data_IF_764011365997
#
_entry.id   IF_764011365997
#
_cell.length_a   1.000
_cell.length_b   1.000
_cell.length_c   1.000
_cell.angle_alpha   90.00
_cell.angle_beta   90.00
_cell.angle_gamma   90.00
#
_symmetry.space_group_name_H-M   'P 1'
#
loop_
_entity.id
_entity.type
_entity.pdbx_description
1 polymer ?
#
# COMPACT_ATOMS: atom_id res chain seq x y z
N UNK A 1 -26.68 0.10 -17.58
CA UNK A 1 -25.87 1.86 -17.11
C UNK A 1 -24.86 1.64 -17.49
N UNK A 2 -23.93 3.01 -18.24
CA UNK A 2 -22.72 3.39 -18.31
C UNK A 2 -21.85 3.31 -16.81
N UNK A 3 -21.28 2.39 -16.43
CA UNK A 3 -19.83 2.00 -15.32
C UNK A 3 -20.75 1.64 -13.99
N UNK A 4 -21.81 0.91 -14.41
CA UNK A 4 -22.67 0.03 -13.34
C UNK A 4 -21.49 -0.70 -12.25
N UNK A 5 -21.26 -1.89 -13.28
CA UNK A 5 -19.97 -2.86 -13.00
C UNK A 5 -18.62 -2.28 -11.73
N UNK A 6 -18.20 -0.73 -12.20
CA UNK A 6 -17.36 -0.50 -11.01
C UNK A 6 -17.97 0.91 -9.63
N UNK A 7 -19.24 1.19 -10.02
CA UNK A 7 -20.34 1.24 -8.70
C UNK A 7 -20.16 0.05 -8.16
N UNK A 8 -20.77 -0.90 -8.35
CA UNK A 8 -20.97 -2.51 -8.11
C UNK A 8 -20.19 -2.81 -7.34
N UNK A 9 -18.83 -3.03 -8.14
CA UNK A 9 -17.73 -3.59 -7.11
C UNK A 9 -16.79 -2.59 -6.05
N UNK A 10 -17.08 -1.44 -6.30
CA UNK A 10 -16.73 -0.52 -5.36
C UNK A 10 -17.74 -0.97 -3.86
N UNK A 11 -18.86 -0.85 -3.99
CA UNK A 11 -19.58 -0.83 -3.36
C UNK A 11 -19.80 -2.32 -2.20
N UNK A 12 -19.40 -3.32 -3.26
CA UNK A 12 -19.35 -4.66 -2.63
C UNK A 12 -18.13 -4.54 -2.33
N UNK A 13 -16.59 -4.14 -2.65
CA UNK A 13 -15.66 -4.39 -1.53
C UNK A 13 -15.41 -3.42 -0.53
N UNK A 14 -16.53 -2.42 -0.25
CA UNK A 14 -16.43 -1.51 0.65
C UNK A 14 -17.04 -2.19 1.96
N UNK A 15 -18.70 -3.02 1.98
CA UNK A 15 -19.24 -4.06 2.11
C UNK A 15 -18.29 -4.88 2.77
N UNK A 16 -17.59 -5.64 2.07
CA UNK A 16 -16.88 -6.78 2.46
C UNK A 16 -15.85 -6.36 3.64
N UNK A 17 -14.80 -5.33 3.58
CA UNK A 17 -14.10 -4.95 4.25
C UNK A 17 -14.43 -4.37 5.50
N UNK A 18 -15.68 -3.73 5.62
CA UNK A 18 -16.57 -2.80 6.58
C UNK A 18 -16.21 -3.28 7.84
N UNK A 19 -16.94 -4.56 8.06
CA UNK A 19 -16.85 -4.48 9.20
C UNK A 19 -15.61 -5.37 10.27
N UNK A 20 -14.36 -5.54 9.61
CA UNK A 20 -13.10 -6.35 9.85
C UNK A 20 -12.56 -4.51 10.16
N UNK A 21 -12.39 -3.84 9.93
CA UNK A 21 -11.56 -2.59 9.68
C UNK A 21 -12.21 -1.57 10.33
N UNK A 22 -13.78 -1.57 10.67
CA UNK A 22 -14.07 -0.82 11.91
C UNK A 22 -14.05 -1.35 12.83
N UNK A 23 -14.01 -2.76 13.26
CA UNK A 23 -13.66 -3.05 14.79
C UNK A 23 -12.23 -3.15 14.81
N UNK A 24 -11.06 -2.90 13.56
CA UNK A 24 -10.14 -2.65 13.79
C UNK A 24 -9.19 -1.52 14.34
N UNK A 25 -10.16 -0.51 13.88
CA UNK A 25 -10.18 1.07 14.01
C UNK A 25 -10.44 1.52 15.27
N UNK A 26 -11.28 0.88 15.62
CA UNK A 26 -11.79 1.43 16.91
C UNK A 26 -11.40 0.73 18.15
N UNK A 27 -10.82 -0.59 18.15
CA UNK A 27 -9.83 -1.18 18.78
C UNK A 27 -8.07 -0.34 19.06
N UNK A 28 -7.81 0.29 17.98
CA UNK A 28 -6.56 1.39 17.64
C UNK A 28 -7.36 2.49 18.51
N UNK A 29 -8.31 2.76 18.24
CA UNK A 29 -8.83 4.31 19.11
C UNK A 29 -8.55 4.15 20.83
N UNK A 30 -9.38 2.93 21.04
CA UNK A 30 -9.61 2.83 22.30
C UNK A 30 -8.35 2.35 23.07
N UNK A 31 -7.29 1.84 22.69
CA UNK A 31 -5.59 1.50 22.87
C UNK A 31 -5.09 2.97 23.03
N UNK A 32 -5.22 3.72 22.08
CA UNK A 32 -4.25 4.69 21.99
C UNK A 32 -5.10 5.76 22.90
N UNK A 33 -6.37 5.93 23.32
CA UNK A 33 -6.90 6.49 24.30
C UNK A 33 -6.21 6.45 26.44
N UNK A 34 -6.10 4.73 26.02
CA UNK A 34 -6.34 4.12 27.08
C UNK A 34 -4.64 4.33 27.78
N UNK A 35 -3.55 4.88 26.57
CA UNK A 35 -2.72 5.45 26.75
C UNK A 35 -1.73 6.81 27.22
N UNK A 36 -3.20 7.73 27.15
CA UNK A 36 -3.38 9.02 27.23
C UNK A 36 -3.16 10.19 26.22
N UNK A 37 -3.29 9.27 25.14
CA UNK A 37 -3.65 10.05 23.76
C UNK A 37 -4.92 10.92 23.52
N UNK A 38 -5.03 11.93 23.81
CA UNK A 38 -6.16 12.88 23.36
C UNK A 38 -6.29 13.91 21.93
N UNK A 39 -5.23 13.40 21.46
CA UNK A 39 -5.10 14.24 20.15
C UNK A 39 -5.90 13.37 19.19
N UNK A 40 -6.36 14.18 18.39
CA UNK A 40 -7.45 13.83 17.30
C UNK A 40 -6.49 12.41 16.16
N UNK A 41 -7.05 11.58 16.12
CA UNK A 41 -6.63 10.45 15.43
C UNK A 41 -7.08 11.05 13.49
N UNK A 42 -6.25 11.23 12.73
CA UNK A 42 -6.21 10.64 11.29
C UNK A 42 -5.69 9.74 10.64
N UNK A 43 -6.15 9.32 9.40
CA UNK A 43 -5.98 8.39 9.02
C UNK A 43 -5.75 8.72 7.59
N UNK A 44 -4.87 8.30 7.16
CA UNK A 44 -4.10 8.67 5.26
C UNK A 44 -4.90 7.71 4.43
N UNK A 45 -5.43 8.79 3.61
CA UNK A 45 -5.99 7.85 2.29
C UNK A 45 -5.19 7.55 1.28
N UNK A 46 -5.89 6.57 0.27
CA UNK A 46 -5.40 6.34 -0.73
C UNK A 46 -5.25 7.63 -1.44
N UNK A 47 -5.73 8.46 -1.76
CA UNK A 47 -5.36 9.78 -2.57
C UNK A 47 -4.54 11.10 -2.07
N UNK A 48 -3.78 10.35 -0.70
CA UNK A 48 -2.94 10.99 -0.21
C UNK A 48 -3.28 12.16 0.55
N UNK A 49 -4.94 12.36 0.94
CA UNK A 49 -5.45 12.92 2.24
C UNK A 49 -5.73 12.45 3.17
N UNK A 50 -6.00 13.54 4.49
CA UNK A 50 -6.60 12.67 5.56
C UNK A 50 -8.06 12.74 5.86
N UNK A 51 -8.59 11.60 6.35
CA UNK A 51 -9.96 11.39 7.32
C UNK A 51 -9.68 10.94 8.56
N UNK A 52 -11.14 11.11 9.28
CA UNK A 52 -11.38 10.50 10.66
C UNK A 52 -11.76 9.05 10.75
N UNK A 53 -11.31 8.94 11.68
CA UNK A 53 -11.32 7.52 12.43
C UNK A 53 -12.88 6.95 11.88
N UNK A 54 -13.69 7.69 12.43
CA UNK A 54 -15.27 7.24 11.60
C UNK A 54 -15.99 7.16 9.89
N UNK A 55 -15.31 8.32 9.46
CA UNK A 55 -15.13 8.47 8.00
C UNK A 55 -14.10 6.89 7.35
N UNK A 56 -13.61 6.80 7.93
CA UNK A 56 -12.35 5.45 7.65
C UNK A 56 -13.41 3.97 8.15
N UNK A 57 -13.68 4.26 8.96
CA UNK A 57 -14.61 3.12 9.24
C UNK A 57 -15.87 2.84 8.49
N UNK A 58 -16.49 3.80 8.08
CA UNK A 58 -17.21 3.78 6.86
C UNK A 58 -17.11 3.62 5.67
N UNK A 59 -16.20 3.83 5.08
CA UNK A 59 -15.68 4.02 3.79
C UNK A 59 -14.17 3.67 3.77
N UNK A 60 -13.96 2.06 4.35
CA UNK A 60 -12.05 1.64 4.44
C UNK A 60 -11.92 1.25 3.28
N UNK A 61 -12.39 1.13 2.42
CA UNK A 61 -12.02 1.04 1.01
C UNK A 61 -11.07 2.07 0.44
N UNK A 62 -10.98 3.58 1.21
CA UNK A 62 -10.29 4.48 0.57
C UNK A 62 -9.45 4.38 1.45
N UNK A 63 -8.90 3.11 2.13
CA UNK A 63 -7.47 3.21 2.81
C UNK A 63 -6.80 2.24 1.87
N UNK A 64 -7.08 1.46 0.86
CA UNK A 64 -6.48 0.28 0.28
C UNK A 64 -5.27 1.09 -0.04
N UNK A 65 -3.77 1.32 0.00
CA UNK A 65 -2.44 1.63 -0.28
C UNK A 65 -2.28 3.10 0.50
N UNK A 66 -2.88 3.28 1.52
CA UNK A 66 -2.79 4.40 1.96
C UNK A 66 -1.08 4.71 2.76
N UNK A 67 -0.51 3.91 2.85
CA UNK A 67 0.58 3.78 3.04
C UNK A 67 1.33 4.49 2.15
N UNK A 68 1.69 4.20 1.02
CA UNK A 68 2.15 4.16 -0.03
C UNK A 68 2.03 5.54 -0.78
N UNK A 69 1.12 6.18 -0.83
CA UNK A 69 0.34 7.29 -0.74
C UNK A 69 0.89 8.33 -0.14
N UNK A 70 0.78 7.99 1.52
CA UNK A 70 1.21 8.76 2.69
C UNK A 70 3.34 9.18 1.74
N UNK A 71 4.12 7.93 1.50
CA UNK A 71 5.26 8.40 0.80
C UNK A 71 5.43 9.03 -0.30
N UNK A 72 4.32 9.26 -1.11
CA UNK A 72 4.15 9.83 -2.65
C UNK A 72 4.15 11.41 -1.65
N UNK A 73 2.81 11.57 -0.98
CA UNK A 73 2.71 12.91 -0.37
C UNK A 73 4.29 13.75 0.08
N UNK A 74 5.04 12.76 1.02
CA UNK A 74 6.17 13.20 1.11
C UNK A 74 7.22 13.51 0.15
N UNK A 75 7.23 12.63 -0.32
CA UNK A 75 8.08 13.05 -1.32
C UNK A 75 7.73 14.44 -2.39
N UNK A 76 6.75 14.43 -2.42
CA UNK A 76 6.06 16.09 -2.95
C UNK A 76 6.87 17.40 -2.34
N UNK A 77 6.19 17.17 -0.78
CA UNK A 77 6.81 17.92 -0.10
C UNK A 77 8.24 18.36 0.04
N UNK A 78 9.17 17.32 -0.35
CA UNK A 78 10.75 17.58 0.01
C UNK A 78 10.92 17.90 -1.78
N UNK A 79 9.86 17.29 -2.72
CA UNK A 79 10.48 18.33 -4.45
C UNK A 79 10.15 19.68 -4.07
N UNK A 80 9.33 20.13 -3.42
CA UNK A 80 9.07 21.55 -3.32
C UNK A 80 10.41 21.96 -2.94
N UNK A 81 10.60 21.49 -1.88
CA UNK A 81 11.88 22.28 -0.27
C UNK A 81 13.00 22.49 -1.33
N UNK A 82 13.45 21.02 -2.22
CA UNK A 82 14.44 21.27 -3.42
C UNK A 82 14.34 21.75 -4.84
N UNK A 83 13.26 22.65 -4.96
CA UNK A 83 12.80 22.95 -6.15
C UNK A 83 12.94 21.97 -7.32
N UNK A 84 12.22 20.64 -6.77
CA UNK A 84 12.89 19.72 -8.06
C UNK A 84 11.36 19.47 -9.01
N UNK A 85 11.46 19.46 -10.30
CA UNK A 85 9.68 19.41 -10.44
C UNK A 85 9.62 17.56 -11.19
N UNK A 86 10.70 17.17 -11.25
CA UNK A 86 10.38 15.69 -11.69
C UNK A 86 10.97 14.62 -10.75
N UNK A 87 10.38 14.58 -10.24
CA UNK A 87 11.30 13.44 -8.79
C UNK A 87 10.15 11.83 -9.47
N UNK A 88 10.57 10.72 -8.94
CA UNK A 88 10.35 9.19 -8.86
C UNK A 88 10.52 8.74 -7.82
N UNK A 89 9.48 8.65 -6.84
CA UNK A 89 8.96 8.41 -5.41
C UNK A 89 9.76 6.73 -5.76
N UNK A 90 10.65 5.89 -5.00
CA UNK A 90 10.29 4.58 -4.56
C UNK A 90 10.51 4.42 -3.12
N UNK A 91 9.90 3.47 -2.83
CA UNK A 91 9.45 2.53 -1.27
C UNK A 91 9.74 1.12 -1.42
N UNK A 92 10.62 0.40 -1.03
CA UNK A 92 10.56 -0.80 -0.88
C UNK A 92 10.76 -1.56 0.24
N UNK A 93 9.69 -2.69 0.38
CA UNK A 93 9.49 -2.75 1.70
C UNK A 93 10.41 -4.81 1.39
N UNK A 94 10.00 -5.43 2.15
CA UNK A 94 10.53 -6.90 2.38
C UNK A 94 9.73 -7.92 1.00
N UNK A 95 8.66 -7.31 0.89
CA UNK A 95 7.87 -8.31 -0.43
C UNK A 95 7.31 -7.35 -1.53
N UNK A 96 7.25 -5.51 -1.19
CA UNK A 96 6.43 -5.10 -2.52
C UNK A 96 7.53 -4.14 -2.54
N UNK A 97 8.00 -3.33 -3.97
CA UNK A 97 8.35 -1.86 -3.91
C UNK A 97 7.16 -1.38 -5.00
N UNK A 98 6.97 0.04 -4.80
CA UNK A 98 6.56 1.14 -4.83
C UNK A 98 7.01 2.41 -5.86
N UNK A 99 6.25 2.56 -6.81
CA UNK A 99 7.18 3.92 -7.78
C UNK A 99 6.20 4.83 -8.40
N UNK A 100 6.05 6.16 -7.32
CA UNK A 100 5.03 7.21 -7.96
C UNK A 100 6.06 7.97 -8.45
N UNK A 101 5.55 8.86 -9.53
CA UNK A 101 6.27 9.57 -10.91
C UNK A 101 5.01 10.98 -10.59
N UNK A 102 6.16 12.29 -9.71
CA UNK A 102 5.97 13.20 -9.48
C UNK A 102 5.65 14.26 -10.37
N UNK A 103 5.16 14.67 -11.58
CA UNK A 103 5.20 16.07 -12.12
C UNK A 103 4.93 17.33 -11.77
N UNK A 104 6.19 18.10 -11.67
CA UNK A 104 5.57 19.49 -11.55
C UNK A 104 5.93 19.80 -9.94
N UNK A 105 6.52 18.16 -9.25
CA UNK A 105 6.25 18.45 -7.90
C UNK A 105 5.36 17.93 -7.40
N UNK A 106 4.26 17.39 -8.27
CA UNK A 106 3.03 16.86 -8.16
C UNK A 106 2.47 15.11 -8.26
N UNK A 107 2.18 14.40 -7.71
CA UNK A 107 1.36 12.68 -7.91
C UNK A 107 0.69 13.03 -8.92
N UNK A 108 0.71 12.31 -9.64
CA UNK A 108 -0.91 12.00 -10.33
C UNK A 108 -1.69 11.36 -9.22
N UNK A 109 -3.45 11.97 -9.33
CA UNK A 109 -4.60 11.27 -8.89
C UNK A 109 -5.67 10.62 -9.93
N UNK A 110 -5.62 9.40 -9.80
CA UNK A 110 -6.57 8.55 -10.40
C UNK A 110 -7.67 8.41 -9.61
N UNK A 111 -9.06 8.14 -10.17
CA UNK A 111 -10.33 7.83 -9.96
C UNK A 111 -10.76 6.31 -10.17
N UNK A 112 -9.95 5.40 -10.39
CA UNK A 112 -9.93 3.89 -10.85
C UNK A 112 -8.81 3.10 -10.60
N UNK A 113 -9.25 2.18 -9.33
CA UNK A 113 -7.87 1.34 -9.41
C UNK A 113 -8.30 -0.27 -9.32
N UNK A 114 -7.18 -0.59 -9.30
CA UNK A 114 -7.54 -2.30 -9.65
C UNK A 114 -6.89 -2.81 -8.29
N UNK A 115 -7.73 -3.69 -7.53
CA UNK A 115 -8.05 -4.49 -6.01
C UNK A 115 -7.48 -5.99 -6.73
N UNK A 116 -6.66 -7.11 -6.16
CA UNK A 116 -6.39 -8.48 -5.93
C UNK A 116 -6.46 -9.06 -7.94
N UNK A 117 -5.30 -8.14 -8.22
CA UNK A 117 -4.98 -8.36 -9.52
C UNK A 117 -4.59 -10.04 -9.34
N UNK A 118 -4.94 -10.51 -10.57
CA UNK A 118 -4.93 -12.00 -10.56
C UNK A 118 -3.48 -11.83 -11.72
N UNK A 119 -3.20 -11.63 -12.22
CA UNK A 119 -1.94 -11.60 -12.65
C UNK A 119 -1.38 -9.80 -12.58
N UNK A 120 -0.30 -9.79 -11.76
CA UNK A 120 0.37 -8.40 -11.60
C UNK A 120 0.93 -7.75 -12.86
N UNK A 121 1.28 -7.95 -13.71
CA UNK A 121 1.49 -7.44 -15.16
C UNK A 121 0.43 -6.91 -15.67
N UNK A 122 -0.93 -7.55 -15.59
CA UNK A 122 -2.14 -7.23 -16.57
C UNK A 122 -2.86 -6.30 -15.90
N UNK A 123 -2.99 -5.02 -16.87
CA UNK A 123 -4.40 -3.87 -16.62
C UNK A 123 -5.41 -4.95 -16.70
N UNK A 124 -6.74 -4.98 -15.74
CA UNK A 124 -8.02 -5.60 -15.79
C UNK A 124 -8.28 -6.93 -15.75
N UNK A 125 -7.06 -7.24 -15.04
CA UNK A 125 -6.71 -8.64 -14.11
C UNK A 125 -7.28 -8.67 -12.91
N UNK A 126 -7.79 -7.40 -12.06
CA UNK A 126 -7.83 -7.43 -10.92
C UNK A 126 -9.73 -6.69 -10.77
N UNK A 127 -9.66 -6.69 -9.51
CA UNK A 127 -11.66 -6.17 -9.56
C UNK A 127 -11.44 -4.43 -9.58
N UNK A 128 -12.23 -4.01 -10.27
CA UNK A 128 -12.04 -2.21 -10.43
C UNK A 128 -13.04 -1.65 -9.58
N UNK A 129 -12.07 -0.66 -8.84
CA UNK A 129 -12.61 0.30 -7.39
C UNK A 129 -12.22 1.31 -8.09
N UNK A 130 -13.77 2.45 -7.51
CA UNK A 130 -13.44 3.59 -8.08
C UNK A 130 -13.43 4.62 -6.96
N UNK A 131 -12.32 4.65 -6.62
CA UNK A 131 -11.90 5.63 -5.22
C UNK A 131 -10.81 6.68 -5.64
N UNK A 132 -10.53 7.92 -5.17
CA UNK A 132 -9.70 8.82 -5.38
C UNK A 132 -8.14 8.29 -4.48
N UNK A 133 -7.03 7.63 -5.65
CA UNK A 133 -6.22 7.09 -5.47
C UNK A 133 -4.55 8.23 -6.08
N UNK A 134 -3.58 8.14 -5.65
CA UNK A 134 -2.35 8.45 -5.91
C UNK A 134 -2.00 7.16 -7.15
N UNK A 135 -1.64 7.67 -8.19
CA UNK A 135 -1.03 6.68 -9.63
C UNK A 135 0.17 6.17 -8.94
N UNK A 136 0.18 5.03 -9.26
CA UNK A 136 1.77 4.21 -8.27
C UNK A 136 2.12 3.12 -9.21
N UNK A 137 3.12 2.70 -9.64
CA UNK A 137 3.68 1.04 -9.98
C UNK A 137 3.85 0.28 -9.10
N UNK A 138 3.13 -0.62 -9.08
CA UNK A 138 3.61 -1.75 -7.97
C UNK A 138 4.79 -3.06 -8.49
N UNK A 139 5.80 -3.18 -8.02
CA UNK A 139 6.70 -4.49 -8.21
C UNK A 139 6.14 -5.32 -7.27
N UNK A 140 6.14 -6.50 -7.26
CA UNK A 140 5.63 -7.56 -6.29
C UNK A 140 6.74 -8.09 -6.03
N UNK A 141 7.88 -7.27 -5.95
CA UNK A 141 9.45 -7.79 -5.33
C UNK A 141 10.15 -6.69 -4.21
N UNK A 142 10.71 -7.32 -3.34
CA UNK A 142 11.08 -6.42 -2.34
C UNK A 142 12.73 -6.96 -1.30
N UNK A 143 13.34 -6.18 -0.79
CA UNK A 143 14.26 -7.28 0.17
C UNK A 143 14.08 -8.60 0.58
N UNK A 144 13.04 -9.18 0.60
CA UNK A 144 12.94 -10.33 1.29
C UNK A 144 12.57 -11.26 0.27
N UNK A 145 12.86 -11.15 -1.15
CA UNK A 145 12.19 -11.85 -2.16
C UNK A 145 13.23 -12.80 -2.18
N UNK A 146 13.14 -13.83 -2.27
CA UNK A 146 14.04 -15.14 -2.56
C UNK A 146 14.26 -15.10 -4.54
N UNK A 147 15.51 -15.27 -3.83
CA UNK A 147 15.92 -15.36 -5.56
C UNK A 147 16.40 -16.47 -6.32
N UNK A 148 15.95 -17.28 -7.36
CA UNK A 148 16.29 -18.77 -7.76
C UNK A 148 17.19 -18.17 -8.83
N UNK A 149 17.97 -19.54 -9.35
CA UNK A 149 18.49 -19.62 -10.67
C UNK A 149 17.66 -20.81 -11.30
N UNK A 150 17.62 -20.52 -12.28
CA UNK A 150 17.20 -21.20 -13.40
C UNK A 150 18.39 -22.70 -13.88
N UNK A 151 19.05 -21.63 -13.51
CA UNK A 151 20.49 -22.81 -14.29
C UNK A 151 21.16 -22.17 -15.29
N UNK A 152 20.42 -21.26 -16.10
CA UNK A 152 20.46 -21.11 -17.67
C UNK A 152 21.88 -19.27 -17.45
N UNK A 153 22.96 -19.54 -18.44
CA UNK A 153 23.71 -18.19 -18.59
C UNK A 153 23.16 -16.83 -18.37
N UNK A 154 21.87 -17.18 -18.92
CA UNK A 154 21.15 -15.44 -18.72
C UNK A 154 19.60 -15.54 -18.38
N UNK A 155 19.34 -16.69 -17.50
CA UNK A 155 18.49 -16.40 -16.99
C UNK A 155 17.68 -15.37 -16.06
N UNK A 156 16.06 -15.26 -16.51
CA UNK A 156 15.73 -13.99 -15.82
C UNK A 156 15.12 -14.59 -14.72
N UNK A 157 16.02 -13.02 -13.63
CA UNK A 157 15.84 -13.45 -12.14
C UNK A 157 13.83 -13.63 -11.44
N UNK A 158 13.30 -15.02 -11.10
CA UNK A 158 12.13 -14.58 -10.36
C UNK A 158 11.92 -14.50 -8.92
N UNK A 159 11.46 -13.41 -8.93
CA UNK A 159 11.35 -12.87 -7.66
C UNK A 159 10.08 -13.49 -6.90
N UNK A 160 10.40 -14.51 -5.94
CA UNK A 160 9.24 -15.20 -5.14
C UNK A 160 8.96 -13.73 -3.69
N UNK A 161 8.10 -13.86 -3.81
CA UNK A 161 7.83 -12.47 -2.45
C UNK A 161 7.77 -13.62 -1.12
N UNK A 162 8.32 -13.83 -0.05
CA UNK A 162 7.87 -14.29 0.96
C UNK A 162 7.30 -13.26 2.49
N UNK A 163 6.11 -13.71 2.68
CA UNK A 163 5.62 -13.36 3.68
C UNK A 163 6.63 -13.02 5.31
N UNK A 164 6.38 -12.15 6.06
CA UNK A 164 6.93 -12.01 7.52
C UNK A 164 7.34 -12.94 7.81
N UNK A 165 8.08 -14.18 7.14
CA UNK A 165 8.81 -14.84 7.99
C UNK A 165 10.15 -14.57 7.65
N UNK A 166 10.67 -13.56 8.62
CA UNK A 166 12.36 -13.28 9.25
C UNK A 166 12.98 -14.72 8.57
N UNK A 167 14.08 -14.09 7.77
CA UNK A 167 15.52 -15.09 7.69
C UNK A 167 15.83 -14.77 8.93
N UNK A 168 16.42 -16.00 9.24
CA UNK A 168 17.22 -16.62 10.54
C UNK A 168 19.16 -16.26 10.05
N UNK A 169 19.04 -16.79 8.92
CA UNK A 169 20.58 -16.47 8.07
C UNK A 169 20.53 -15.10 8.39
N UNK A 170 20.04 -14.07 7.64
CA UNK A 170 20.63 -12.57 7.42
C UNK A 170 20.47 -11.81 9.13
N UNK A 171 19.30 -12.57 9.94
CA UNK A 171 19.14 -11.87 11.47
C UNK A 171 20.41 -11.85 12.44
N UNK A 172 21.18 -12.98 12.50
CA UNK A 172 22.10 -13.67 13.69
C UNK A 172 21.55 -14.02 14.41
N UNK A 173 20.39 -14.50 15.05
CA UNK A 173 19.86 -14.81 16.04
C UNK A 173 20.46 -16.25 16.62
N UNK A 174 21.44 -16.63 17.32
CA UNK A 174 21.34 -17.88 17.97
C UNK A 174 20.90 -18.45 18.73
N UNK A 175 20.34 -19.74 18.12
CA UNK A 175 19.58 -20.95 19.17
C UNK A 175 20.09 -20.63 20.82
N UNK A 176 19.08 -20.38 21.27
CA UNK A 176 19.44 -20.55 23.22
C UNK A 176 19.76 -22.11 22.89
N UNK A 177 20.89 -22.23 23.22
CA UNK A 177 21.65 -23.54 23.77
C UNK A 177 20.65 -24.71 24.23
N UNK A 178 19.95 -25.61 24.04
CA UNK A 178 19.30 -26.18 24.84
C UNK A 178 20.02 -27.63 25.59
N UNK A 179 19.85 -27.59 26.93
CA UNK A 179 20.67 -28.98 27.04
C UNK A 179 19.94 -30.37 26.97
#
# INVERSE_FOLDING_TARGET
EIREYERFSTTVANAYVRPLMAGYLHRLRDELKDMGLSAPLFLMMSGGGLTTLETAARFPIRLVESGPAGGAILASQIAGECALKEVLSFDMGGTTAKICLLKDGEPERARKFEIARAYRDMKGSGTPVRIPVIEMVEIGAGGGSIAASTGWAASPWVPTARGRRQDRSATGAAEPNRP
#
